data_IF_821536583020
#
_entry.id   IF_821536583020
#
_cell.length_a   1.000
_cell.length_b   1.000
_cell.length_c   1.000
_cell.angle_alpha   90.00
_cell.angle_beta   90.00
_cell.angle_gamma   90.00
#
_symmetry.space_group_name_H-M   'P 1'
#
loop_
_entity.id
_entity.type
_entity.pdbx_description
1 polymer ?
#
# COMPACT_ATOMS: atom_id res chain seq x y z
N UNK A 1 5.44 5.91 -16.67
CA UNK A 1 5.60 4.46 -17.13
C UNK A 1 5.08 4.18 -15.45
N UNK A 2 4.64 3.32 -14.71
CA UNK A 2 3.80 2.86 -13.67
C UNK A 2 5.50 2.60 -13.03
N UNK A 3 4.58 3.95 -11.72
CA UNK A 3 5.73 3.69 -10.52
C UNK A 3 6.84 4.49 -10.85
N UNK A 4 6.96 5.30 -11.55
CA UNK A 4 8.45 6.33 -11.95
C UNK A 4 8.41 7.10 -11.10
N UNK A 5 7.31 7.75 -10.71
CA UNK A 5 6.78 8.66 -9.82
C UNK A 5 7.92 8.44 -8.54
N UNK A 6 7.02 7.13 -7.76
CA UNK A 6 7.00 6.72 -6.65
C UNK A 6 8.82 6.07 -6.65
N UNK A 7 9.15 5.84 -7.47
CA UNK A 7 10.47 5.50 -7.56
C UNK A 7 11.34 6.92 -7.43
N UNK A 8 10.89 7.54 -8.22
CA UNK A 8 12.05 8.99 -7.81
C UNK A 8 12.10 9.60 -6.98
N UNK A 9 10.90 9.75 -6.28
CA UNK A 9 10.57 10.23 -5.14
C UNK A 9 11.00 9.19 -3.74
N UNK A 10 11.35 8.28 -4.00
CA UNK A 10 11.70 7.02 -2.95
C UNK A 10 13.23 7.55 -2.96
N UNK A 11 14.10 7.46 -4.10
CA UNK A 11 15.65 7.92 -4.66
C UNK A 11 15.64 8.89 -3.50
N UNK A 12 14.65 10.61 -3.78
CA UNK A 12 14.89 11.74 -3.62
C UNK A 12 14.94 12.08 -2.00
N UNK A 13 13.87 11.13 -1.17
CA UNK A 13 13.62 10.69 0.06
C UNK A 13 14.68 10.11 0.85
N UNK A 14 15.71 9.12 0.55
CA UNK A 14 16.39 8.33 0.42
C UNK A 14 17.68 9.66 1.05
N UNK A 15 17.85 10.52 -0.21
CA UNK A 15 19.34 11.20 0.01
C UNK A 15 18.59 12.34 0.81
N UNK A 16 17.84 12.78 0.88
CA UNK A 16 16.73 13.65 2.05
C UNK A 16 17.30 13.67 3.13
N UNK A 17 17.05 11.96 3.57
CA UNK A 17 17.36 11.74 5.41
C UNK A 17 18.75 11.44 5.23
N UNK A 18 20.33 11.71 4.41
CA UNK A 18 21.42 11.59 4.90
C UNK A 18 21.56 12.98 5.06
N UNK A 19 20.97 14.06 4.74
CA UNK A 19 20.91 15.37 4.99
C UNK A 19 20.45 15.97 6.59
N UNK A 20 19.37 15.33 6.28
CA UNK A 20 18.70 15.65 7.79
C UNK A 20 17.53 14.46 8.15
N UNK A 21 18.29 13.80 9.15
CA UNK A 21 17.41 12.22 9.80
C UNK A 21 16.15 12.80 10.09
N UNK A 22 16.14 13.63 10.61
CA UNK A 22 14.36 13.86 11.59
C UNK A 22 13.59 13.74 9.97
N UNK A 23 13.94 13.97 8.73
CA UNK A 23 13.03 14.02 7.04
C UNK A 23 11.94 12.96 7.11
N UNK A 24 11.20 12.96 7.22
CA UNK A 24 9.73 11.84 7.09
C UNK A 24 8.80 11.80 5.81
N UNK A 25 9.73 11.93 4.09
CA UNK A 25 8.89 12.17 3.40
C UNK A 25 9.30 10.80 2.71
N UNK A 26 10.22 10.08 3.67
CA UNK A 26 9.88 8.36 3.27
C UNK A 26 8.84 7.49 3.03
N UNK A 27 8.07 8.13 4.58
CA UNK A 27 6.61 7.43 5.10
C UNK A 27 5.53 7.82 3.86
N UNK A 28 5.70 9.36 3.42
CA UNK A 28 5.10 9.99 2.01
C UNK A 28 5.04 8.77 0.99
N UNK A 29 6.05 8.58 0.56
CA UNK A 29 6.42 7.87 -0.56
C UNK A 29 6.11 5.98 -0.31
N UNK A 30 5.86 5.80 0.92
CA UNK A 30 5.79 4.45 1.46
C UNK A 30 3.85 3.84 1.11
N UNK A 31 3.41 5.62 1.26
CA UNK A 31 1.73 5.38 1.53
C UNK A 31 1.44 5.58 0.32
N UNK A 32 2.21 6.12 -0.52
CA UNK A 32 2.30 6.38 -2.16
C UNK A 32 2.08 5.19 -2.79
N UNK A 33 3.24 3.90 -2.83
CA UNK A 33 3.31 2.91 -3.04
C UNK A 33 2.01 2.22 -2.60
N UNK A 34 2.07 1.73 -1.20
CA UNK A 34 0.39 1.35 -0.84
C UNK A 34 -0.55 1.90 -1.30
N UNK A 35 -0.61 3.20 -1.68
CA UNK A 35 -2.02 3.54 -2.08
C UNK A 35 -2.14 3.08 -3.80
N UNK A 36 -0.92 3.14 -4.45
CA UNK A 36 -0.73 2.14 -5.44
C UNK A 36 -1.42 1.06 -5.77
N UNK A 37 -1.04 0.12 -4.68
CA UNK A 37 -1.33 -1.68 -4.33
C UNK A 37 -2.42 -1.69 -4.34
N UNK A 38 -3.76 -0.80 -3.55
CA UNK A 38 -4.89 -0.55 -3.33
C UNK A 38 -5.65 -0.24 -5.10
N UNK A 39 -5.17 0.72 -5.28
CA UNK A 39 -5.87 1.20 -6.47
C UNK A 39 -5.74 -0.27 -7.66
N UNK A 40 -4.22 -0.73 -7.76
CA UNK A 40 -4.21 -1.91 -8.65
C UNK A 40 -4.73 -2.96 -8.54
N UNK A 41 -5.02 -3.20 -7.25
CA UNK A 41 -5.56 -4.53 -6.78
C UNK A 41 -7.19 -4.75 -7.40
N UNK A 42 -7.85 -3.41 -7.56
CA UNK A 42 -9.46 -3.07 -8.16
C UNK A 42 -9.20 -3.11 -9.55
N UNK A 43 -8.15 -3.10 -10.37
CA UNK A 43 -7.79 -3.23 -11.71
C UNK A 43 -7.50 -4.73 -12.73
N UNK A 44 -6.96 -5.66 -11.29
CA UNK A 44 -6.11 -6.80 -11.43
C UNK A 44 -5.07 -6.53 -11.90
N UNK A 45 -3.72 -5.98 -11.43
CA UNK A 45 -2.65 -4.96 -11.60
C UNK A 45 -1.68 -5.98 -11.14
N UNK A 46 -0.80 -6.21 -12.05
CA UNK A 46 0.64 -6.93 -11.30
C UNK A 46 1.72 -6.23 -10.66
N UNK A 47 2.35 -5.82 -9.87
CA UNK A 47 3.59 -5.53 -9.45
C UNK A 47 4.53 -4.58 -10.77
N UNK A 48 4.08 -3.10 -10.68
CA UNK A 48 4.86 -2.42 -11.65
C UNK A 48 6.53 -2.79 -11.36
N UNK A 49 7.17 -2.74 -12.88
CA UNK A 49 8.45 -2.76 -13.18
C UNK A 49 9.33 -2.22 -12.38
N UNK A 50 9.09 -0.94 -12.16
CA UNK A 50 9.89 0.25 -11.32
C UNK A 50 9.99 -0.39 -9.78
N UNK A 51 9.32 -1.34 -9.66
CA UNK A 51 9.72 -1.40 -8.11
C UNK A 51 9.61 -3.05 -7.57
N UNK A 52 10.56 -3.37 -9.09
CA UNK A 52 10.57 -5.17 -8.95
C UNK A 52 12.01 -5.35 -8.24
N UNK A 53 13.25 -4.45 -8.32
CA UNK A 53 14.07 -4.14 -7.74
C UNK A 53 14.83 -3.43 -6.48
N UNK A 54 13.32 -3.13 -5.75
CA UNK A 54 13.41 -1.67 -4.67
C UNK A 54 12.60 -2.76 -3.79
N UNK A 55 12.66 -3.18 -2.73
CA UNK A 55 11.84 -4.31 -2.01
C UNK A 55 11.28 -3.68 -1.05
N UNK A 56 11.52 -2.58 -0.53
CA UNK A 56 10.71 -1.08 0.11
C UNK A 56 9.54 -1.34 -0.60
N UNK A 57 9.57 -0.80 -1.93
CA UNK A 57 8.09 -0.31 -2.36
C UNK A 57 7.55 -1.05 -2.91
N UNK A 58 8.16 -2.09 -3.30
CA UNK A 58 7.38 -3.59 -3.68
C UNK A 58 6.32 -3.94 -2.45
N UNK A 59 6.46 -4.12 -1.12
CA UNK A 59 6.67 -4.52 0.01
C UNK A 59 5.06 -3.76 0.36
N UNK A 60 5.41 -2.43 0.27
CA UNK A 60 4.37 -1.39 0.71
C UNK A 60 3.30 -1.47 -0.84
N UNK A 61 3.58 -2.16 -1.88
CA UNK A 61 2.83 -1.95 -2.75
C UNK A 61 1.74 -3.07 -2.88
N UNK A 62 2.25 -4.12 -2.33
CA UNK A 62 1.84 -5.57 -1.90
C UNK A 62 0.96 -5.27 -0.54
N UNK A 63 1.38 -4.64 0.13
CA UNK A 63 0.75 -4.35 1.45
C UNK A 63 -0.67 -3.83 1.03
N UNK A 64 -0.71 -2.64 0.11
CA UNK A 64 -1.78 -1.89 -0.07
C UNK A 64 -2.66 -3.12 -0.97
N UNK A 65 -2.30 -3.95 -1.51
CA UNK A 65 -3.00 -4.82 -2.56
C UNK A 65 -3.81 -5.93 -1.50
N UNK A 66 -2.97 -6.13 -0.40
CA UNK A 66 -3.35 -7.23 0.51
C UNK A 66 -4.94 -6.44 1.31
N UNK A 67 -4.55 -5.04 1.80
CA UNK A 67 -5.51 -4.49 2.55
C UNK A 67 -6.69 -4.72 1.47
N UNK A 68 -6.99 -3.98 -0.07
CA UNK A 68 -7.81 -3.93 -1.22
C UNK A 68 -8.49 -4.97 -0.82
N UNK A 69 -7.86 -6.42 -0.78
CA UNK A 69 -8.22 -7.75 -0.43
C UNK A 69 -9.42 -7.93 0.50
N UNK A 70 -8.59 -7.11 2.08
CA UNK A 70 -9.03 -7.65 2.97
C UNK A 70 -10.61 -6.92 3.25
N UNK A 71 -10.18 -5.60 2.67
CA UNK A 71 -11.43 -4.86 2.33
C UNK A 71 -12.61 -4.91 2.04
N UNK A 72 -12.59 -5.67 0.62
CA UNK A 72 -13.42 -6.79 -0.22
C UNK A 72 -13.85 -7.60 0.68
N UNK A 73 -12.85 -8.35 1.38
CA UNK A 73 -13.62 -9.86 2.27
C UNK A 73 -14.27 -8.70 3.04
N UNK A 74 -14.16 -8.23 3.98
CA UNK A 74 -15.07 -7.16 4.91
C UNK A 74 -16.34 -7.07 4.59
N UNK A 75 -16.27 -6.22 3.59
CA UNK A 75 -17.72 -5.60 2.52
C UNK A 75 -18.53 -6.97 2.18
N UNK A 76 -17.89 -8.02 2.09
CA UNK A 76 -18.71 -8.69 1.41
C UNK A 76 -19.07 -10.13 2.67
N UNK A 77 -18.88 -9.69 3.56
CA UNK A 77 -18.74 -11.15 4.48
C UNK A 77 -20.34 -10.27 5.65
N UNK A 78 -21.40 -11.35 5.30
CA UNK A 78 -22.21 -11.44 5.45
C UNK A 78 -22.37 -11.26 7.73
N UNK A 79 -21.63 -11.70 8.12
CA UNK A 79 -21.61 -10.98 9.86
C UNK A 79 -21.07 -9.53 10.20
N UNK A 80 -20.12 -8.95 9.22
CA UNK A 80 -19.65 -8.01 9.26
C UNK A 80 -20.67 -6.97 8.92
N UNK A 81 -21.40 -7.47 7.84
CA UNK A 81 -22.09 -6.42 7.34
C UNK A 81 -23.85 -6.40 8.59
N UNK A 82 -23.73 -7.93 9.20
CA UNK A 82 -25.30 -7.54 10.24
C UNK A 82 -24.69 -7.12 11.54
N UNK A 83 -23.13 -6.84 11.51
CA UNK A 83 -22.71 -6.27 12.94
C UNK A 83 -23.34 -4.91 13.65
N UNK A 84 -23.71 -5.03 15.13
CA UNK A 84 -24.86 -3.94 15.55
C UNK A 84 -23.83 -3.60 16.61
N UNK A 85 -22.73 -3.56 16.26
CA UNK A 85 -20.91 -3.80 17.25
C UNK A 85 -20.34 -4.46 18.33
N UNK A 86 -21.38 -5.45 18.07
CA UNK A 86 -20.62 -6.90 18.25
C UNK A 86 -19.59 -6.95 17.10
N UNK A 87 -18.62 -7.69 17.76
CA UNK A 87 -17.22 -8.43 16.86
C UNK A 87 -17.90 -9.55 15.95
N UNK A 88 -17.87 -9.43 14.41
CA UNK A 88 -17.71 -10.42 13.56
C UNK A 88 -16.99 -11.73 14.11
N UNK A 89 -17.23 -12.84 13.63
CA UNK A 89 -16.58 -14.06 14.28
C UNK A 89 -15.51 -14.94 13.96
N UNK A 90 -15.35 -14.50 12.28
CA UNK A 90 -14.65 -14.26 11.68
C UNK A 90 -13.18 -13.70 11.59
N UNK A 91 -13.79 -12.32 11.69
CA UNK A 91 -12.34 -10.98 11.62
C UNK A 91 -12.66 -10.60 12.86
N UNK A 92 -12.87 -10.57 14.18
CA UNK A 92 -12.90 -9.57 15.55
C UNK A 92 -13.47 -8.95 15.75
#
# INVERSE_FOLDING_TARGET
>A
MRGLDIRVAFALARIAVIVDPENTDIEEVMWDAEGMGRNDYQCGLELPIMFVDEPALANAWKQGNADAAFSEELENCPNCIAARGDPCPIHG
#
